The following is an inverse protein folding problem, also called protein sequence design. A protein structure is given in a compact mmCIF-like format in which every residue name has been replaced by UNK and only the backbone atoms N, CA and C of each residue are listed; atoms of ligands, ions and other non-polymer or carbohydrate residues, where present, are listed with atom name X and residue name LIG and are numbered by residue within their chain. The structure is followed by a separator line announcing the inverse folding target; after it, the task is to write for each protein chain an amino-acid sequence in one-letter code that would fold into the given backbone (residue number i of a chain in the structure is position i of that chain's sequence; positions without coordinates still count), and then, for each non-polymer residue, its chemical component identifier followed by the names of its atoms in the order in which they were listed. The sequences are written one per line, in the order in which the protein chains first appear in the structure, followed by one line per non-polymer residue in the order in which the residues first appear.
data_IF_345128771672
#
_entry.id   IF_345128771672
#
_cell.length_a   1.000
_cell.length_b   1.000
_cell.length_c   1.000
_cell.angle_alpha   90.00
_cell.angle_beta   90.00
_cell.angle_gamma   90.00
#
_symmetry.space_group_name_H-M   'P 1'
#
loop_
_entity.id
_entity.type
_entity.pdbx_description
1 polymer ?
#
# COMPACT_ATOMS: atom_id res chain seq x y z
N UNK A 1 -21.69 24.85 18.97
CA UNK A 1 -20.32 23.63 19.00
C UNK A 1 -20.48 22.92 18.19
N UNK A 2 -20.42 22.89 16.91
CA UNK A 2 -20.67 21.65 15.71
C UNK A 2 -19.70 20.62 16.24
N UNK A 3 -20.05 19.39 17.16
CA UNK A 3 -19.11 18.52 16.78
C UNK A 3 -18.64 17.68 15.49
N UNK A 4 -17.80 18.14 15.33
CA UNK A 4 -16.88 17.37 14.29
C UNK A 4 -16.83 16.31 14.29
N UNK A 5 -17.75 15.32 13.29
CA UNK A 5 -18.09 14.02 12.98
C UNK A 5 -16.86 13.59 12.79
N UNK A 6 -16.22 12.90 13.36
CA UNK A 6 -14.62 11.99 13.00
C UNK A 6 -15.32 10.54 12.15
N UNK A 7 -14.51 11.14 10.86
CA UNK A 7 -14.96 10.39 9.85
C UNK A 7 -14.09 8.42 10.00
N UNK A 8 -13.31 9.03 10.73
CA UNK A 8 -12.34 7.22 10.67
C UNK A 8 -12.26 6.93 11.67
N UNK A 9 -11.59 5.42 12.83
CA UNK A 9 -11.87 5.61 14.15
C UNK A 9 -10.04 5.17 13.50
N UNK A 10 -9.38 4.85 13.03
CA UNK A 10 -7.76 4.99 12.73
C UNK A 10 -7.82 5.57 11.35
N UNK A 11 -5.97 5.45 11.59
CA UNK A 11 -5.56 6.23 9.96
C UNK A 11 -5.49 5.32 8.90
N UNK A 12 -5.32 3.49 9.13
CA UNK A 12 -5.43 2.51 8.39
C UNK A 12 -6.77 2.64 7.64
N UNK A 13 -7.83 2.79 8.65
CA UNK A 13 -9.25 2.57 7.39
C UNK A 13 -9.09 4.02 6.95
N UNK A 14 -8.50 5.16 6.96
CA UNK A 14 -8.42 6.01 6.00
C UNK A 14 -7.85 6.29 4.92
N UNK A 15 -6.35 5.22 5.26
CA UNK A 15 -5.48 5.19 4.10
C UNK A 15 -5.98 4.18 3.22
N UNK A 16 -6.44 3.06 4.15
CA UNK A 16 -7.43 1.55 3.01
C UNK A 16 -8.48 2.44 2.52
N UNK A 17 -9.58 3.24 2.44
CA UNK A 17 -10.76 4.06 2.35
C UNK A 17 -10.04 5.21 0.76
N UNK A 18 -8.93 5.56 1.33
CA UNK A 18 -8.41 6.78 0.08
C UNK A 18 -7.64 6.11 -1.09
N UNK A 19 -6.63 5.13 -0.69
CA UNK A 19 -6.29 4.61 -1.77
C UNK A 19 -7.05 3.15 -2.60
N UNK A 20 -8.35 2.78 -2.02
CA UNK A 20 -9.11 1.58 -2.39
C UNK A 20 -10.15 2.57 -3.45
N UNK A 21 -10.29 3.71 -3.06
CA UNK A 21 -11.36 4.69 -3.71
C UNK A 21 -11.19 4.63 -5.08
N UNK A 22 -12.31 4.34 -5.92
CA UNK A 22 -11.85 4.19 -7.01
C UNK A 22 -12.91 5.60 -7.60
N UNK A 23 -12.45 6.82 -8.42
CA UNK A 23 -13.59 7.37 -8.91
C UNK A 23 -14.36 6.89 -10.24
N UNK A 24 -14.38 5.55 -10.32
CA UNK A 24 -15.83 4.92 -11.41
C UNK A 24 -16.00 4.05 -10.53
N UNK A 25 -16.69 3.89 -9.23
CA UNK A 25 -17.24 3.58 -8.11
C UNK A 25 -18.50 4.37 -8.23
N UNK A 26 -18.82 4.96 -9.41
CA UNK A 26 -20.59 5.03 -9.68
C UNK A 26 -21.20 4.22 -8.30
N UNK A 27 -22.50 4.62 -7.53
CA UNK A 27 -22.49 3.57 -6.58
C UNK A 27 -23.16 2.62 -7.18
N UNK A 28 -22.54 1.17 -6.83
CA UNK A 28 -23.43 -0.05 -7.75
C UNK A 28 -25.05 -0.32 -7.75
N UNK A 29 -25.56 -0.55 -8.46
CA UNK A 29 -26.92 -0.93 -8.20
C UNK A 29 -27.24 -1.60 -7.23
N UNK A 30 -28.27 -1.99 -6.17
CA UNK A 30 -28.41 -2.56 -5.12
C UNK A 30 -28.47 -3.86 -5.93
N UNK A 31 -28.31 -4.44 -6.81
CA UNK A 31 -28.16 -5.36 -7.47
C UNK A 31 -27.10 -6.58 -7.78
N UNK A 32 -25.94 -4.91 -8.36
CA UNK A 32 -24.62 -5.14 -8.04
C UNK A 32 -23.91 -5.06 -6.66
N UNK A 33 -24.63 -4.32 -5.78
CA UNK A 33 -23.89 -5.03 -4.48
C UNK A 33 -24.11 -6.65 -3.86
N UNK A 34 -25.74 -6.83 -4.43
CA UNK A 34 -25.71 -8.36 -3.98
C UNK A 34 -25.16 -9.46 -4.67
N UNK A 35 -24.63 -9.21 -5.95
CA UNK A 35 -23.63 -10.16 -6.75
C UNK A 35 -22.42 -10.11 -6.02
N UNK A 36 -21.90 -8.89 -5.36
CA UNK A 36 -20.62 -8.55 -5.22
C UNK A 36 -20.13 -9.35 -3.92
N UNK A 37 -21.21 -9.95 -3.18
CA UNK A 37 -21.35 -10.57 -1.55
C UNK A 37 -20.10 -10.17 -0.77
N UNK A 38 -19.38 -8.91 -0.91
CA UNK A 38 -18.65 -8.64 -0.01
C UNK A 38 -18.78 -6.70 0.52
N UNK A 39 -18.66 -6.48 2.17
CA UNK A 39 -18.21 -5.55 2.43
C UNK A 39 -17.15 -4.84 1.86
N UNK A 40 -17.49 -3.59 1.11
CA UNK A 40 -16.42 -2.92 0.95
C UNK A 40 -16.37 -2.06 1.68
N UNK A 41 -14.99 -1.65 2.77
CA UNK A 41 -15.19 -1.08 3.43
C UNK A 41 -15.09 0.31 3.61
N UNK A 42 -16.52 0.64 4.35
CA UNK A 42 -17.02 1.62 4.90
C UNK A 42 -17.10 2.69 5.38
N UNK A 43 -15.82 3.46 5.22
CA UNK A 43 -16.07 4.93 6.22
C UNK A 43 -17.69 5.01 5.41
N UNK A 44 -18.09 5.32 6.85
CA UNK A 44 -19.67 5.73 7.31
C UNK A 44 -20.76 6.45 6.53
N UNK A 45 -20.56 5.45 5.34
CA UNK A 45 -21.64 5.10 4.27
C UNK A 45 -21.15 6.27 2.83
N UNK A 46 -20.31 6.81 2.98
CA UNK A 46 -19.72 7.63 2.05
C UNK A 46 -19.33 7.13 0.44
N UNK A 47 -20.56 7.51 -0.51
CA UNK A 47 -20.38 6.78 -1.32
C UNK A 47 -20.74 7.90 -2.48
N UNK A 48 -20.32 7.27 -3.70
CA UNK A 48 -20.35 8.46 -5.29
C UNK A 48 -19.84 9.79 -4.79
N UNK A 49 -19.81 11.27 -5.18
CA UNK A 49 -19.31 11.91 -5.43
C UNK A 49 -18.40 12.65 -3.66
N UNK A 50 -19.12 12.30 -2.47
CA UNK A 50 -18.81 12.47 -1.42
C UNK A 50 -17.36 12.16 -0.52
N UNK A 51 -17.66 10.51 -0.94
CA UNK A 51 -16.32 9.49 -1.15
C UNK A 51 -15.73 9.97 -1.80
N UNK A 52 -15.89 10.36 -3.08
CA UNK A 52 -14.67 10.64 -4.10
C UNK A 52 -14.10 12.12 -3.54
N UNK A 53 -14.45 13.06 -3.07
CA UNK A 53 -14.01 14.30 -2.63
C UNK A 53 -13.18 13.73 -1.01
N UNK A 54 -13.63 13.12 -0.70
CA UNK A 54 -13.00 12.77 0.98
C UNK A 54 -11.78 11.67 0.69
N UNK A 55 -12.02 10.76 -0.04
CA UNK A 55 -10.44 10.39 -0.31
C UNK A 55 -9.86 11.24 -1.29
N UNK A 56 -10.25 12.12 -2.18
CA UNK A 56 -9.30 12.96 -2.67
C UNK A 56 -8.81 14.04 -1.61
N UNK A 57 -9.38 14.73 -0.63
CA UNK A 57 -8.79 15.43 0.50
C UNK A 57 -8.01 14.41 1.42
N UNK A 58 -8.28 13.32 1.92
CA UNK A 58 -6.78 12.35 2.29
C UNK A 58 -5.90 12.21 2.00
N UNK A 59 -5.84 12.20 -0.05
CA UNK A 59 -5.00 12.41 -0.76
C UNK A 59 -3.84 13.22 -0.85
N UNK A 60 -4.84 14.60 -0.92
CA UNK A 60 -4.09 16.03 -0.33
C UNK A 60 -2.90 16.29 0.72
N UNK A 61 -3.62 15.75 1.93
CA UNK A 61 -2.92 15.98 3.01
C UNK A 61 -1.67 15.43 3.19
N UNK A 62 -1.78 13.62 2.54
CA UNK A 62 -0.89 13.01 2.44
C UNK A 62 0.36 13.18 1.95
N UNK A 63 0.28 15.32 0.58
CA UNK A 63 1.13 15.74 0.08
C UNK A 63 2.13 16.57 1.27
N UNK A 64 1.71 16.42 2.19
CA UNK A 64 2.34 17.20 3.34
C UNK A 64 3.78 16.36 3.79
N UNK A 65 3.41 15.56 4.03
CA UNK A 65 4.76 14.21 4.68
C UNK A 65 6.01 14.22 3.42
N UNK A 66 6.51 13.42 3.37
CA UNK A 66 7.64 13.25 2.89
C UNK A 66 7.44 12.41 1.34
N UNK A 67 8.10 12.28 0.25
CA UNK A 67 7.71 11.44 -0.98
C UNK A 67 8.24 9.22 -0.41
N UNK A 68 9.21 9.73 0.38
CA UNK A 68 9.41 8.30 0.82
C UNK A 68 8.31 7.84 1.60
N UNK A 69 7.82 8.78 2.57
CA UNK A 69 6.52 8.01 3.45
C UNK A 69 5.62 7.76 2.53
N UNK A 70 5.29 8.80 1.95
CA UNK A 70 4.14 8.51 0.50
C UNK A 70 4.33 7.51 -0.26
N UNK A 71 5.62 7.04 -0.70
CA UNK A 71 5.64 6.19 -1.31
C UNK A 71 5.42 4.63 -0.67
N UNK A 72 5.31 4.70 0.73
CA UNK A 72 5.47 3.75 1.70
C UNK A 72 3.91 3.47 1.84
N UNK A 73 3.04 4.91 2.13
CA UNK A 73 1.86 4.31 2.39
C UNK A 73 1.34 3.91 0.95
N UNK A 74 1.43 4.19 -0.19
CA UNK A 74 0.92 3.79 -1.22
C UNK A 74 0.99 2.34 -1.89
N UNK A 75 2.11 2.33 -1.41
CA UNK A 75 2.89 0.02 -1.71
C UNK A 75 1.89 -0.32 -0.86
N UNK A 76 1.77 -0.04 0.36
CA UNK A 76 1.40 -0.93 1.51
C UNK A 76 -0.09 -1.07 1.35
N UNK A 77 -0.81 0.36 0.91
CA UNK A 77 -2.90 0.58 0.91
C UNK A 77 -2.89 0.53 -0.32
N UNK A 78 -2.70 0.71 -1.43
CA UNK A 78 -3.58 0.58 -2.78
C UNK A 78 -3.01 -0.57 -3.55
N UNK A 79 -3.80 -1.14 -3.70
CA UNK A 79 -4.07 -2.00 -4.26
C UNK A 79 -3.16 -2.00 -5.82
N UNK A 80 -2.50 -3.49 -6.22
CA UNK A 80 -1.64 -3.60 -7.02
C UNK A 80 -2.37 -3.76 -8.45
N UNK A 81 -3.38 -3.90 -8.10
CA UNK A 81 -4.13 -4.07 -9.38
C UNK A 81 -5.68 -2.93 -9.58
N UNK A 82 -5.76 -2.62 -10.53
CA UNK A 82 -7.11 -1.96 -10.73
C UNK A 82 -8.40 -2.89 -11.22
N UNK A 83 -9.27 -2.66 -11.34
CA UNK A 83 -10.77 -3.57 -12.28
C UNK A 83 -10.59 -2.04 -13.74
N UNK A 84 -10.91 -3.30 -14.43
CA UNK A 84 -10.39 -2.63 -16.11
C UNK A 84 -12.29 -3.24 -16.50
N UNK A 85 -12.62 -1.99 -16.71
CA UNK A 85 -13.96 -1.51 -17.30
C UNK A 85 -13.62 -1.93 -19.21
N UNK A 86 -12.69 -2.40 -19.51
CA UNK A 86 -12.53 -2.47 -21.24
C UNK A 86 -13.43 -3.24 -22.32
N UNK A 87 -14.00 -3.98 -21.22
CA UNK A 87 -14.95 -5.21 -22.19
C UNK A 87 -14.30 -6.08 -22.93
N UNK A 88 -13.19 -6.12 -23.54
CA UNK A 88 -12.51 -6.74 -24.21
C UNK A 88 -12.33 -8.41 -23.98
N UNK A 89 -12.84 -9.21 -24.78
CA UNK A 89 -12.63 -10.55 -24.56
C UNK A 89 -11.17 -10.87 -24.21
N UNK A 90 -9.75 -10.65 -24.72
CA UNK A 90 -8.77 -10.79 -24.28
C UNK A 90 -8.34 -10.28 -22.38
N UNK A 91 -9.59 -9.44 -22.25
CA UNK A 91 -8.88 -8.25 -20.81
C UNK A 91 -9.16 -9.62 -19.93
N UNK A 92 -7.86 -9.31 -19.07
CA UNK A 92 -8.26 -10.20 -17.94
C UNK A 92 -9.03 -9.67 -16.80
N UNK A 93 -9.67 -8.73 -16.57
CA UNK A 93 -10.42 -7.82 -16.14
C UNK A 93 -9.97 -7.49 -14.86
N UNK A 94 -8.59 -6.65 -15.21
CA UNK A 94 -7.31 -6.34 -14.04
C UNK A 94 -6.62 -5.13 -15.03
N UNK A 95 -6.37 -4.03 -14.68
CA UNK A 95 -5.12 -3.90 -15.06
C UNK A 95 -4.19 -3.05 -14.17
N UNK A 96 -3.04 -2.93 -14.49
CA UNK A 96 -1.83 -2.52 -13.44
C UNK A 96 -2.39 -1.37 -12.68
N UNK A 97 -2.14 -1.19 -11.44
CA UNK A 97 -2.28 0.13 -10.79
C UNK A 97 -1.05 0.94 -10.92
N UNK A 98 -0.73 2.06 -11.80
CA UNK A 98 0.47 2.68 -12.01
C UNK A 98 0.27 3.26 -10.60
N UNK A 99 -0.13 4.30 -9.91
CA UNK A 99 0.32 4.54 -8.73
C UNK A 99 0.95 3.69 -7.88
N UNK A 100 0.63 2.73 -7.66
CA UNK A 100 1.66 1.40 -6.90
C UNK A 100 2.78 1.04 -7.59
N UNK A 101 2.72 0.85 -9.33
CA UNK A 101 3.95 0.49 -9.56
C UNK A 101 4.72 1.71 -9.57
N UNK A 102 4.65 3.21 -9.54
CA UNK A 102 5.64 4.22 -9.47
C UNK A 102 6.07 4.33 -8.30
N UNK A 103 5.28 4.12 -6.81
CA UNK A 103 5.62 4.14 -5.36
C UNK A 103 6.45 2.59 -5.35
N UNK A 104 6.57 1.34 -5.82
CA UNK A 104 7.56 0.59 -5.84
C UNK A 104 8.77 0.75 -6.33
N UNK A 105 8.55 1.81 -7.66
CA UNK A 105 10.04 1.88 -8.84
C UNK A 105 10.65 3.17 -7.74
N UNK A 106 10.28 4.32 -6.58
CA UNK A 106 10.73 5.09 -6.22
C UNK A 106 11.50 4.01 -5.00
N UNK A 107 10.88 3.32 -4.48
CA UNK A 107 11.28 2.54 -3.14
C UNK A 107 12.33 2.07 -3.57
N UNK A 108 13.05 0.98 -4.82
CA UNK A 108 13.35 0.28 -5.39
C UNK A 108 14.38 0.93 -5.68
N UNK A 109 14.76 2.23 -5.89
CA UNK A 109 15.75 3.20 -5.86
C UNK A 109 16.34 3.75 -4.82
N UNK A 110 15.28 3.88 -3.59
CA UNK A 110 15.44 4.57 -3.02
C UNK A 110 16.70 3.40 -1.80
N UNK A 111 15.95 2.51 -1.98
CA UNK A 111 16.62 1.36 -1.33
C UNK A 111 18.15 0.94 -1.91
N UNK A 112 18.55 1.49 -2.64
CA UNK A 112 19.72 0.88 -3.60
C UNK A 112 20.79 1.34 -2.48
N UNK A 113 21.30 2.12 -1.73
CA UNK A 113 22.26 2.33 -1.35
C UNK A 113 22.23 1.09 -0.17
N UNK A 114 21.35 0.33 0.75
CA UNK A 114 21.47 -1.06 1.31
C UNK A 114 21.86 -2.13 0.65
N UNK A 115 22.56 -1.93 -0.23
CA UNK A 115 23.67 -3.02 -1.38
C UNK A 115 24.42 -2.29 -1.58
N UNK A 116 25.01 -1.50 -1.20
CA UNK A 116 26.65 -0.96 -1.37
C UNK A 116 27.67 -2.56 -1.44
N UNK A 117 28.85 -2.22 -1.94
CA UNK A 117 29.21 -3.38 -1.71
C UNK A 117 28.70 -4.97 -2.57
N UNK A 118 27.85 -5.10 -2.48
CA UNK A 118 27.00 -6.21 -3.19
C UNK A 118 26.54 -6.23 -4.53
N UNK A 119 27.21 -7.47 -5.53
CA UNK A 119 26.37 -7.69 -6.52
C UNK A 119 24.74 -7.58 -6.54
N UNK A 120 24.11 -6.30 -6.94
CA UNK A 120 22.57 -6.31 -6.82
C UNK A 120 21.99 -5.61 -8.14
N UNK A 121 20.91 -6.19 -8.94
CA UNK A 121 20.18 -5.92 -9.96
C UNK A 121 19.21 -4.85 -10.16
N UNK A 122 18.88 -4.20 -10.62
CA UNK A 122 17.63 -3.35 -10.15
C UNK A 122 16.54 -4.67 -10.59
N UNK A 123 16.35 -5.28 -11.37
CA UNK A 123 15.21 -5.96 -11.40
C UNK A 123 15.17 -7.43 -10.50
N UNK A 124 16.16 -7.65 -9.34
CA UNK A 124 16.35 -8.29 -8.10
C UNK A 124 15.42 -7.31 -7.20
N UNK A 125 16.37 -6.53 -6.75
CA UNK A 125 15.46 -5.21 -5.98
C UNK A 125 13.74 -5.12 -6.08
N UNK A 126 13.55 -5.02 -7.23
CA UNK A 126 12.11 -4.53 -7.68
C UNK A 126 11.29 -5.81 -7.44
N UNK A 127 11.75 -6.83 -8.11
CA UNK A 127 10.87 -7.97 -7.50
C UNK A 127 10.72 -8.89 -5.94
N UNK A 128 12.06 -8.06 -4.93
CA UNK A 128 11.62 -8.38 -3.63
C UNK A 128 11.00 -7.09 -2.85
N UNK A 129 10.89 -5.97 -3.44
CA UNK A 129 10.03 -4.90 -2.79
C UNK A 129 8.61 -5.40 -3.53
N UNK A 130 8.58 -5.48 -4.77
CA UNK A 130 7.10 -5.76 -5.35
C UNK A 130 6.45 -7.44 -4.36
N UNK A 131 7.33 -7.65 -3.97
CA UNK A 131 6.75 -9.17 -3.13
C UNK A 131 6.48 -8.90 -1.82
N UNK A 132 7.18 -7.80 -1.14
CA UNK A 132 6.66 -7.08 0.19
C UNK A 132 5.58 -6.67 0.38
N UNK A 133 5.47 -5.92 -0.50
CA UNK A 133 4.12 -4.94 -0.68
C UNK A 133 2.99 -5.65 -1.62
N UNK A 134 2.73 -7.24 -1.62
CA UNK A 134 1.80 -7.84 -2.01
C UNK A 134 1.70 -8.78 -3.45
N UNK A 135 2.88 -8.18 -4.54
CA UNK A 135 3.33 -8.64 -5.80
C UNK A 135 3.36 -10.12 -5.58
N UNK A 136 3.88 -10.29 -6.53
CA UNK A 136 4.25 -12.28 -6.80
C UNK A 136 3.71 -13.22 -5.49
N UNK A 137 2.61 -13.59 -5.70
CA UNK A 137 1.77 -14.27 -5.03
C UNK A 137 1.70 -15.40 -6.49
N UNK A 138 1.11 -17.00 -5.53
CA UNK A 138 0.98 -18.31 -6.58
C UNK A 138 -0.57 -18.33 -6.79
N UNK A 139 -0.81 -18.89 -7.41
CA UNK A 139 -2.05 -19.68 -7.49
C UNK A 139 -3.48 -19.64 -6.27
N UNK A 140 -2.98 -19.68 -4.98
CA UNK A 140 -3.62 -19.90 -3.80
C UNK A 140 -3.39 -18.75 -2.76
N UNK A 141 -2.77 -17.69 -4.01
CA UNK A 141 -2.78 -16.57 -2.85
C UNK A 141 -1.56 -16.17 -1.99
N UNK A 142 -0.48 -17.25 -2.05
CA UNK A 142 0.54 -17.50 -1.12
C UNK A 142 1.59 -16.85 -1.49
N UNK A 143 2.76 -15.71 -0.77
CA UNK A 143 3.75 -15.42 -1.03
C UNK A 143 4.37 -16.08 -1.92
N UNK A 144 5.23 -15.74 -3.09
CA UNK A 144 6.24 -16.63 -3.76
C UNK A 144 7.51 -16.88 -2.83
N UNK A 145 8.08 -18.36 -3.10
CA UNK A 145 9.18 -18.62 -2.13
C UNK A 145 10.60 -17.69 -2.43
N UNK A 146 11.19 -17.72 -1.75
CA UNK A 146 12.77 -17.19 -1.85
C UNK A 146 13.29 -17.98 -3.27
N UNK A 147 13.53 -18.97 -3.13
CA UNK A 147 14.23 -20.37 -3.82
C UNK A 147 13.15 -20.09 -5.55
N UNK A 148 11.79 -19.87 -5.36
CA UNK A 148 11.24 -19.76 -6.85
C UNK A 148 11.86 -18.49 -7.49
N UNK A 149 12.10 -17.37 -6.46
CA UNK A 149 12.43 -15.95 -6.72
C UNK A 149 13.37 -15.83 -7.60
N UNK A 150 14.54 -16.62 -6.60
CA UNK A 150 16.26 -16.66 -7.22
C UNK A 150 16.11 -17.51 -8.40
N UNK A 151 15.11 -18.69 -8.71
CA UNK A 151 14.89 -18.97 -10.17
C UNK A 151 14.40 -18.33 -11.37
N UNK A 152 13.48 -17.34 -10.91
CA UNK A 152 13.14 -16.36 -11.76
C UNK A 152 14.00 -15.32 -11.88
N UNK A 153 14.71 -14.79 -11.32
CA UNK A 153 15.82 -13.70 -11.24
C UNK A 153 17.10 -14.09 -11.83
N UNK A 154 17.30 -15.52 -11.80
CA UNK A 154 18.92 -16.20 -12.56
C UNK A 154 19.86 -16.14 -11.62
N UNK A 155 19.70 -15.90 -10.28
CA UNK A 155 20.13 -15.57 -8.87
C UNK A 155 20.40 -16.53 -8.17
N UNK A 156 21.87 -16.80 -7.38
CA UNK A 156 21.88 -17.65 -6.43
C UNK A 156 20.74 -17.72 -5.14
N UNK A 157 20.40 -18.26 -4.56
CA UNK A 157 19.40 -18.37 -3.46
C UNK A 157 19.77 -17.65 -2.03
N UNK A 158 20.78 -17.77 -1.86
CA UNK A 158 21.74 -17.20 -0.90
C UNK A 158 21.48 -15.44 -0.94
N UNK A 159 21.79 -15.17 -2.24
CA UNK A 159 22.10 -13.80 -2.68
C UNK A 159 20.81 -13.04 -2.26
N UNK A 160 19.84 -13.60 -3.17
CA UNK A 160 18.14 -13.59 -2.59
C UNK A 160 17.87 -13.51 -1.23
N UNK A 161 17.97 -14.43 -0.47
CA UNK A 161 18.08 -14.29 0.81
C UNK A 161 18.43 -13.12 1.46
N UNK A 162 19.82 -12.79 1.57
CA UNK A 162 20.41 -11.75 1.99
C UNK A 162 20.13 -10.41 2.05
N UNK A 163 19.56 -10.42 0.50
CA UNK A 163 18.62 -8.76 -0.15
C UNK A 163 17.39 -8.95 0.48
N UNK A 164 16.68 -9.99 1.04
CA UNK A 164 15.91 -9.86 1.15
C UNK A 164 15.85 -9.70 2.62
N UNK A 165 16.78 -10.04 3.52
CA UNK A 165 16.53 -9.42 4.72
C UNK A 165 16.99 -8.55 5.34
N UNK A 166 17.89 -8.06 4.51
CA UNK A 166 18.54 -6.10 4.20
C UNK A 166 17.12 -5.56 4.16
N UNK A 167 16.34 -5.87 3.25
CA UNK A 167 14.80 -4.89 2.89
C UNK A 167 13.52 -5.03 4.09
N UNK A 168 13.83 -6.22 4.66
CA UNK A 168 13.17 -6.63 5.71
C UNK A 168 13.20 -5.33 6.90
N UNK A 169 14.74 -5.84 6.69
CA UNK A 169 15.19 -5.04 8.46
C UNK A 169 14.82 -3.51 8.45
N UNK A 170 15.05 -2.75 6.68
CA UNK A 170 14.75 -1.05 6.70
C UNK A 170 13.11 -1.52 6.37
N UNK A 171 11.98 -2.01 6.03
CA UNK A 171 11.00 -1.95 6.04
C UNK A 171 10.02 -1.76 7.42
N UNK A 172 10.56 -3.24 7.87
CA UNK A 172 9.68 -3.52 9.09
C UNK A 172 10.61 -3.42 10.30
N UNK A 173 11.64 -2.97 10.36
CA UNK A 173 12.63 -2.97 11.64
C UNK A 173 12.79 -4.26 12.26
N UNK A 174 13.83 -4.09 12.92
CA UNK A 174 14.49 -5.28 13.29
C UNK A 174 14.10 -5.36 15.00
N UNK A 175 13.49 -6.33 15.23
CA UNK A 175 13.67 -6.97 16.75
C UNK A 175 14.42 -7.25 18.01
N UNK A 176 14.40 -6.79 18.72
CA UNK A 176 14.97 -6.55 20.23
C UNK A 176 15.04 -5.36 21.24
N UNK A 177 16.17 -5.55 21.83
CA UNK A 177 16.53 -4.69 22.91
C UNK A 177 16.63 -3.04 22.29
N UNK A 178 17.54 -3.40 21.35
CA UNK A 178 18.37 -2.30 20.47
C UNK A 178 17.40 -2.33 19.03
N UNK A 179 16.25 -3.01 18.85
CA UNK A 179 15.43 -3.08 17.30
C UNK A 179 15.23 -1.39 16.92
N UNK A 180 15.50 -1.59 15.38
CA UNK A 180 15.33 -0.07 14.73
C UNK A 180 14.14 -0.19 14.20
N UNK A 181 13.09 1.00 14.29
CA UNK A 181 11.75 0.81 14.14
C UNK A 181 11.70 1.11 12.41
N UNK A 182 10.84 0.55 11.52
CA UNK A 182 10.87 0.12 10.79
C UNK A 182 10.64 1.00 9.83
N UNK A 183 10.61 1.48 8.43
CA UNK A 183 10.40 3.02 7.50
C UNK A 183 9.13 2.98 7.17
N UNK A 184 8.17 1.56 7.45
CA UNK A 184 6.70 1.58 7.27
C UNK A 184 6.06 2.07 8.66
N UNK A 185 6.93 1.82 9.54
CA UNK A 185 6.05 2.23 11.06
C UNK A 185 6.01 3.68 11.16
N UNK A 186 7.18 4.23 10.82
CA UNK A 186 7.52 5.91 10.77
C UNK A 186 6.56 6.64 9.79
N UNK A 187 6.77 6.21 8.26
CA UNK A 187 5.66 6.77 7.56
C UNK A 187 3.89 6.38 7.99
N UNK A 188 3.72 5.50 8.32
CA UNK A 188 2.02 5.34 8.97
C UNK A 188 2.02 6.19 10.34
N UNK A 189 3.65 6.31 11.23
CA UNK A 189 2.72 7.40 12.73
C UNK A 189 2.99 9.09 12.20
N UNK A 190 3.81 9.40 11.23
CA UNK A 190 3.67 10.69 10.18
C UNK A 190 2.17 10.61 9.43
N UNK A 191 1.60 9.65 9.00
CA UNK A 191 0.56 10.02 8.23
C UNK A 191 -1.01 9.59 9.81
N UNK A 192 -0.71 9.61 10.72
CA UNK A 192 -1.37 9.50 11.64
C UNK A 192 -1.52 10.62 12.19
N UNK A 193 -0.51 11.39 12.77
CA UNK A 193 -0.30 12.57 13.15
C UNK A 193 -0.70 13.97 12.41
N UNK A 194 -0.52 13.49 10.72
CA UNK A 194 -0.81 14.73 9.84
C UNK A 194 -2.77 14.45 9.63
N UNK A 195 -3.25 13.30 9.77
CA UNK A 195 -4.23 13.37 9.18
C UNK A 195 -5.47 13.32 10.94
N UNK A 196 -4.72 13.45 11.98
CA UNK A 196 -5.17 14.18 12.96
C UNK A 196 -5.69 15.44 13.51
N UNK A 197 -4.47 15.68 13.11
CA UNK A 197 -4.16 17.41 12.84
C UNK A 197 -5.49 17.87 12.03
N UNK A 198 -5.62 17.25 11.16
CA UNK A 198 -7.00 17.81 9.87
C UNK A 198 -8.14 17.64 10.15
N UNK A 199 -8.34 16.81 11.26
CA UNK A 199 -9.87 16.00 12.03
C UNK A 199 -9.96 14.70 11.29
N UNK A 200 -9.20 14.27 10.48
CA UNK A 200 -9.49 13.35 9.47
C UNK A 200 -10.07 12.00 10.38
N UNK A 201 -8.95 12.04 11.21
CA UNK A 201 -9.35 10.43 12.39
C UNK A 201 -9.42 10.61 13.93
N UNK A 202 -10.18 10.43 14.66
CA UNK A 202 -10.16 10.23 15.64
C UNK A 202 -8.91 10.52 16.93
N UNK A 203 -9.02 11.38 17.66
CA UNK A 203 -8.10 11.27 18.68
C UNK A 203 -8.15 9.97 19.55
N UNK A 204 -7.28 8.97 19.98
CA UNK A 204 -7.39 7.92 20.75
C UNK A 204 -6.97 8.81 22.59
N UNK A 205 -8.46 7.99 22.64
CA UNK A 205 -8.82 8.56 23.92
C UNK A 205 -7.97 8.22 24.89
N UNK A 206 -6.82 8.27 25.54
CA UNK A 206 -5.83 7.85 26.45
C UNK A 206 -6.86 7.18 27.63
N UNK A 207 -6.63 5.81 27.55
CA UNK A 207 -7.13 4.99 28.86
C UNK A 207 -6.16 4.85 29.81
#
# INVERSE_FOLDING_TARGET
MNETEILFDSVDSALRFAFSYSTQQYSPTPMARAMRGGNVGTGKGLVGVDGAAQAGMIRAELKAISELDRSLLIAQFAPVELPCACTRACCSGNRPNVEWADAVSYLTEHTTYLFAGHLSSYKLRRTLVERHFGAHRDIHGKKLTIERLAQQCDIHRQTVSTHHQKLMAYFRGTKGVNGAVGAQAIALQRADEQLRDRGFVGMEEAA
#
